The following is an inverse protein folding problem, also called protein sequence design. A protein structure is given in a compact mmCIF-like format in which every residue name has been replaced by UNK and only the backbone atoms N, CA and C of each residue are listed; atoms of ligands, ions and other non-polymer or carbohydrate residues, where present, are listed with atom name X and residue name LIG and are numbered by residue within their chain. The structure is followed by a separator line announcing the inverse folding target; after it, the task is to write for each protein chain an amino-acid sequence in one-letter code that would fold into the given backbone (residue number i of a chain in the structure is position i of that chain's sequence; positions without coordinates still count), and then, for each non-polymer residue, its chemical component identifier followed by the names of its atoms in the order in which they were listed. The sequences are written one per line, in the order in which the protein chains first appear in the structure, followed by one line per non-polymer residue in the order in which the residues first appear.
data_IF_196123203300
#
_entry.id   IF_196123203300
#
_cell.length_a   1.000
_cell.length_b   1.000
_cell.length_c   1.000
_cell.angle_alpha   90.00
_cell.angle_beta   90.00
_cell.angle_gamma   90.00
#
_symmetry.space_group_name_H-M   'P 1'
#
loop_
_entity.id
_entity.type
_entity.pdbx_description
1 polymer ?
#
# COMPACT_ATOMS: atom_id res chain seq x y z
N UNK A 1 18.61 -26.09 2.41
CA UNK A 1 20.04 -26.61 3.49
C UNK A 1 21.27 -26.62 2.20
N UNK A 2 20.97 -27.51 1.01
CA UNK A 2 22.70 -27.70 0.60
C UNK A 2 22.99 -26.14 -0.01
N UNK A 3 22.04 -25.53 -0.41
CA UNK A 3 22.58 -23.87 -1.27
C UNK A 3 23.18 -23.64 0.63
N UNK A 4 22.80 -23.72 1.73
CA UNK A 4 23.51 -22.97 3.19
C UNK A 4 24.41 -23.54 3.40
N UNK A 5 24.95 -24.69 2.84
CA UNK A 5 26.41 -25.22 2.71
C UNK A 5 27.13 -25.19 2.22
N UNK A 6 26.63 -24.74 0.71
CA UNK A 6 27.57 -24.44 -0.40
C UNK A 6 28.10 -22.87 0.34
N UNK A 7 27.31 -21.92 0.81
CA UNK A 7 27.70 -20.82 0.71
C UNK A 7 28.48 -20.27 2.15
N UNK A 8 28.30 -21.22 3.30
CA UNK A 8 29.08 -21.88 4.27
C UNK A 8 30.75 -21.98 3.88
N UNK A 9 31.15 -22.74 2.97
CA UNK A 9 32.51 -23.58 2.40
C UNK A 9 33.24 -22.38 1.40
N UNK A 10 32.32 -20.92 1.26
CA UNK A 10 32.86 -20.37 0.46
C UNK A 10 33.03 -18.99 0.46
N UNK A 11 33.48 -18.58 1.55
CA UNK A 11 34.61 -17.36 2.15
C UNK A 11 34.90 -16.37 0.69
N UNK A 12 35.24 -16.26 -0.56
CA UNK A 12 35.86 -16.49 -1.55
C UNK A 12 35.19 -15.41 -2.49
N UNK A 13 34.27 -16.03 -2.43
CA UNK A 13 32.77 -15.20 -3.40
C UNK A 13 32.15 -14.10 -2.11
N UNK A 14 32.02 -13.63 -1.09
CA UNK A 14 31.35 -12.88 -0.25
C UNK A 14 32.73 -11.85 0.15
N UNK A 15 32.57 -10.42 -0.41
CA UNK A 15 33.49 -9.64 0.08
C UNK A 15 33.64 -9.24 1.33
N UNK A 16 34.66 -9.44 1.91
CA UNK A 16 35.21 -9.00 3.33
C UNK A 16 35.03 -7.23 3.74
N UNK A 17 34.43 -6.44 2.84
CA UNK A 17 34.11 -5.67 3.44
C UNK A 17 32.57 -5.78 4.02
N UNK A 18 31.82 -6.61 3.89
CA UNK A 18 30.37 -6.88 3.70
C UNK A 18 30.02 -6.97 5.19
N UNK A 19 30.31 -5.65 6.00
CA UNK A 19 29.89 -5.38 7.68
C UNK A 19 28.44 -5.68 7.89
N UNK A 20 28.03 -6.55 9.13
CA UNK A 20 26.67 -6.97 9.25
C UNK A 20 25.70 -6.00 8.89
N UNK A 21 24.91 -5.74 8.73
CA UNK A 21 23.58 -4.81 7.86
C UNK A 21 23.58 -4.44 9.44
N UNK A 22 23.54 -3.07 9.80
CA UNK A 22 23.46 -2.38 11.10
C UNK A 22 22.06 -3.11 11.31
N UNK A 23 21.01 -3.60 13.00
CA UNK A 23 20.09 -4.09 13.26
C UNK A 23 19.08 -3.57 13.44
N UNK A 24 18.59 -2.73 12.00
CA UNK A 24 17.30 -2.29 11.60
C UNK A 24 16.13 -3.40 11.75
N UNK A 25 16.48 -4.66 11.90
CA UNK A 25 15.04 -5.65 12.11
C UNK A 25 14.97 -6.01 13.60
N UNK A 26 16.21 -5.56 14.68
CA UNK A 26 16.23 -6.08 16.02
C UNK A 26 15.03 -5.20 16.77
N UNK A 27 14.71 -3.81 16.30
CA UNK A 27 13.60 -2.87 16.73
C UNK A 27 12.24 -3.21 15.77
N UNK A 28 11.56 -4.41 16.06
CA UNK A 28 10.90 -4.54 14.56
C UNK A 28 9.25 -3.68 15.22
N UNK A 29 9.42 -2.81 16.06
CA UNK A 29 8.32 -2.06 16.35
C UNK A 29 7.81 -1.67 15.38
N UNK A 30 8.48 -0.71 14.85
CA UNK A 30 7.85 0.43 13.84
C UNK A 30 7.66 -0.37 12.72
N UNK A 31 8.09 -1.22 11.75
CA UNK A 31 8.79 -2.11 10.75
C UNK A 31 7.28 -2.73 10.69
N UNK A 32 6.82 -4.06 11.97
CA UNK A 32 6.07 -3.86 11.85
C UNK A 32 4.69 -3.62 11.74
N UNK A 33 4.69 -2.46 12.88
CA UNK A 33 3.23 -1.25 12.34
C UNK A 33 2.82 -0.92 11.11
N UNK A 34 4.51 -0.08 10.78
CA UNK A 34 4.48 -0.06 9.28
C UNK A 34 3.79 -0.90 8.74
N UNK A 35 4.53 -2.35 8.24
CA UNK A 35 4.19 -3.24 6.99
C UNK A 35 2.36 -3.72 7.44
N UNK A 36 2.11 -3.62 8.41
CA UNK A 36 0.34 -4.59 8.71
C UNK A 36 -0.27 -3.37 8.71
N UNK A 37 0.05 -1.84 8.04
CA UNK A 37 -1.02 -0.56 8.10
C UNK A 37 -0.96 -0.58 6.42
N UNK A 38 0.14 -0.67 5.92
CA UNK A 38 0.16 -0.67 4.27
C UNK A 38 -0.69 -2.06 3.66
N UNK A 39 -0.26 -3.37 4.21
CA UNK A 39 -1.04 -4.49 3.64
C UNK A 39 -2.40 -4.28 3.99
N UNK A 40 -2.91 -3.61 4.72
CA UNK A 40 -4.05 -3.14 5.36
C UNK A 40 -4.90 -2.44 4.12
N UNK A 41 -4.13 -1.28 4.00
CA UNK A 41 -4.86 -0.51 2.49
C UNK A 41 -4.75 -1.38 1.27
N UNK A 42 -3.62 -2.12 1.34
CA UNK A 42 -4.17 -2.78 -0.11
C UNK A 42 -4.98 -3.88 -0.08
N UNK A 43 -5.01 -4.43 1.16
CA UNK A 43 -6.41 -5.27 0.92
C UNK A 43 -7.60 -4.54 1.09
N UNK A 44 -7.84 -3.94 1.52
CA UNK A 44 -9.04 -2.41 1.06
C UNK A 44 -8.97 -1.98 -0.29
N UNK A 45 -8.02 -1.81 -1.14
CA UNK A 45 -7.72 -1.51 -2.67
C UNK A 45 -8.29 -2.77 -3.35
N UNK A 46 -8.24 -3.95 -2.85
CA UNK A 46 -8.66 -5.21 -3.42
C UNK A 46 -9.93 -5.60 -3.58
N UNK A 47 -10.27 -5.27 -2.11
CA UNK A 47 -11.69 -5.44 -2.16
C UNK A 47 -12.39 -4.16 -3.23
N UNK A 48 -12.08 -3.04 -3.29
CA UNK A 48 -12.53 -1.91 -3.84
C UNK A 48 -12.71 -2.68 -5.30
N UNK A 49 -11.35 -3.21 -6.06
CA UNK A 49 -11.47 -3.58 -7.05
C UNK A 49 -12.64 -4.82 -7.67
N UNK A 50 -12.82 -5.89 -6.59
CA UNK A 50 -13.58 -6.97 -6.48
C UNK A 50 -15.13 -6.42 -6.41
N UNK A 51 -15.84 -5.27 -6.05
CA UNK A 51 -16.56 -4.48 -6.23
C UNK A 51 -17.18 -4.01 -7.26
N UNK A 52 -16.13 -3.17 -7.83
CA UNK A 52 -16.28 -2.46 -8.76
C UNK A 52 -16.38 -3.25 -10.22
N UNK A 53 -15.76 -4.02 -10.19
CA UNK A 53 -15.79 -5.19 -11.33
C UNK A 53 -17.17 -5.79 -11.24
N UNK A 54 -17.56 -6.30 -10.09
CA UNK A 54 -18.89 -6.72 -9.84
C UNK A 54 -20.05 -5.96 -10.27
N UNK A 55 -19.90 -4.61 -9.83
CA UNK A 55 -20.86 -3.74 -10.67
C UNK A 55 -20.80 -3.13 -11.85
N UNK A 56 -19.68 -3.84 -12.88
CA UNK A 56 -19.68 -3.52 -13.93
C UNK A 56 -20.34 -5.11 -14.49
N UNK A 57 -19.77 -5.88 -13.97
CA UNK A 57 -20.31 -6.93 -14.62
C UNK A 57 -22.04 -7.18 -14.54
N UNK A 58 -22.84 -6.39 -13.63
CA UNK A 58 -24.24 -5.85 -13.55
C UNK A 58 -24.68 -4.92 -14.47
N UNK A 59 -24.16 -4.14 -14.92
CA UNK A 59 -24.54 -2.71 -15.86
C UNK A 59 -24.34 -3.36 -17.51
N UNK A 60 -23.41 -4.65 -17.21
CA UNK A 60 -23.31 -5.58 -18.84
C UNK A 60 -24.11 -6.08 -19.10
N UNK A 61 -25.14 -6.99 -17.84
CA UNK A 61 -25.97 -7.91 -18.13
C UNK A 61 -27.15 -7.29 -18.38
N UNK A 62 -27.73 -6.08 -17.20
CA UNK A 62 -28.77 -5.18 -17.34
C UNK A 62 -28.81 -4.37 -16.60
N UNK A 63 -28.22 -3.37 -17.16
CA UNK A 63 -28.21 -2.04 -16.39
C UNK A 63 -29.26 -1.44 -15.59
N UNK A 64 -30.70 -1.33 -16.57
CA UNK A 64 -31.95 -0.65 -15.73
C UNK A 64 -32.30 -1.43 -14.75
N UNK A 65 -32.52 -2.68 -14.64
CA UNK A 65 -32.98 -3.53 -13.44
C UNK A 65 -32.07 -3.41 -12.06
N UNK A 66 -30.94 -2.63 -12.86
CA UNK A 66 -29.29 -3.37 -11.58
C UNK A 66 -29.25 -1.79 -11.02
N UNK A 67 -30.15 -0.55 -11.99
CA UNK A 67 -29.58 0.72 -11.38
C UNK A 67 -29.07 1.15 -10.28
N UNK A 68 -30.30 0.52 -9.45
CA UNK A 68 -30.03 1.29 -7.63
C UNK A 68 -29.00 0.33 -7.10
N UNK A 69 -28.97 -1.73 -7.43
CA UNK A 69 -27.74 -2.02 -6.73
C UNK A 69 -26.15 -1.01 -7.03
N UNK A 70 -25.91 -0.95 -8.66
CA UNK A 70 -25.12 0.10 -8.93
C UNK A 70 -24.65 0.80 -8.03
N UNK A 71 -25.58 1.65 -7.99
CA UNK A 71 -25.57 3.08 -7.19
C UNK A 71 -24.88 2.71 -5.59
N UNK A 72 -25.43 1.75 -5.42
CA UNK A 72 -25.17 1.08 -3.94
C UNK A 72 -23.28 0.50 -4.01
N UNK A 73 -23.57 -0.54 -4.53
CA UNK A 73 -22.18 -0.77 -5.36
C UNK A 73 -20.93 0.06 -5.52
N UNK A 74 -21.45 1.56 -6.07
CA UNK A 74 -20.32 2.29 -6.42
C UNK A 74 -19.81 3.39 -4.98
N UNK A 75 -21.17 3.63 -4.26
CA UNK A 75 -21.06 4.43 -3.14
C UNK A 75 -19.76 3.45 -1.95
N UNK A 76 -20.29 2.26 -2.08
CA UNK A 76 -19.45 1.41 -1.19
C UNK A 76 -17.93 0.96 -1.32
N UNK A 77 -17.67 0.99 -3.02
CA UNK A 77 -16.32 1.18 -3.96
C UNK A 77 -15.47 2.28 -3.47
N UNK A 78 -16.63 3.50 -3.10
CA UNK A 78 -15.94 5.01 -2.81
C UNK A 78 -15.52 4.84 -1.79
N UNK A 79 -16.24 4.50 -0.31
CA UNK A 79 -15.84 4.05 0.78
C UNK A 79 -14.63 3.17 1.31
N UNK A 80 -14.88 2.43 0.76
CA UNK A 80 -13.25 1.45 0.43
C UNK A 80 -12.14 1.79 0.13
N UNK A 81 -12.32 3.01 -1.27
CA UNK A 81 -11.41 3.86 -1.58
C UNK A 81 -10.83 4.59 -0.77
N UNK A 82 -11.60 5.46 -0.07
CA UNK A 82 -10.94 6.55 0.84
C UNK A 82 -10.82 5.97 1.90
N UNK A 83 -11.38 4.68 2.79
CA UNK A 83 -10.05 4.01 3.86
C UNK A 83 -8.82 3.21 3.41
N UNK A 84 -8.80 2.52 2.48
CA UNK A 84 -7.68 2.37 1.72
C UNK A 84 -6.51 3.45 1.61
N UNK A 85 -6.92 4.70 1.07
CA UNK A 85 -5.85 5.84 0.84
C UNK A 85 -5.70 6.13 2.21
N UNK A 86 -6.61 6.02 3.07
CA UNK A 86 -6.21 6.51 4.36
C UNK A 86 -4.88 6.16 4.87
N UNK A 87 -4.90 4.91 4.90
CA UNK A 87 -4.37 3.48 5.65
C UNK A 87 -3.13 3.86 4.64
N UNK A 88 -3.54 4.00 3.45
CA UNK A 88 -1.86 4.05 2.70
C UNK A 88 -0.79 5.46 3.40
N UNK A 89 -1.90 6.45 3.46
CA UNK A 89 -1.21 7.88 3.81
C UNK A 89 -0.29 7.33 5.43
N UNK A 90 -0.81 7.28 6.25
CA UNK A 90 -0.55 6.72 7.09
C UNK A 90 0.00 5.54 7.28
N UNK A 91 0.43 5.09 7.00
CA UNK A 91 1.49 3.68 6.49
C UNK A 91 2.64 4.07 5.77
N UNK A 92 2.38 5.20 5.29
CA UNK A 92 3.46 5.93 4.68
C UNK A 92 4.63 6.88 5.63
N UNK A 93 3.67 7.40 6.09
CA UNK A 93 3.85 8.50 7.39
C UNK A 93 4.84 7.61 8.34
N UNK A 94 4.22 6.18 8.96
CA UNK A 94 4.65 5.14 9.56
C UNK A 94 5.97 5.10 8.89
N UNK A 95 5.97 4.48 7.60
CA UNK A 95 7.31 4.36 6.95
C UNK A 95 8.78 5.30 7.22
N UNK A 96 8.01 6.44 7.08
CA UNK A 96 9.03 7.73 7.24
C UNK A 96 9.85 7.35 8.58
N UNK A 97 8.52 7.06 9.84
CA UNK A 97 9.21 7.69 11.14
C UNK A 97 10.23 6.22 11.18
N UNK A 98 9.82 4.86 10.58
CA UNK A 98 11.07 4.10 10.69
C UNK A 98 12.44 4.51 9.85
N UNK A 99 12.21 4.66 8.76
CA UNK A 99 13.60 4.86 7.73
C UNK A 99 14.00 5.90 9.01
N UNK A 100 13.65 7.37 9.56
CA UNK A 100 14.18 8.47 10.52
C UNK A 100 14.88 7.23 11.32
N UNK A 101 14.56 6.08 12.38
CA UNK A 101 14.66 5.47 13.50
C UNK A 101 16.31 4.34 12.48
N UNK A 102 15.98 4.06 11.36
CA UNK A 102 16.97 3.46 10.52
C UNK A 102 18.08 3.71 10.23
N UNK A 103 17.67 4.89 9.20
CA UNK A 103 18.83 5.29 8.55
C UNK A 103 19.07 7.16 8.72
N UNK A 104 18.55 7.14 10.10
CA UNK A 104 18.55 8.83 10.45
C UNK A 104 17.69 9.94 9.12
N UNK A 105 17.15 9.49 8.34
CA UNK A 105 16.14 10.45 7.13
C UNK A 105 15.04 10.02 7.41
N UNK A 106 14.08 10.84 7.81
CA UNK A 106 12.63 11.09 7.64
C UNK A 106 11.74 10.43 5.77
N UNK A 107 12.94 11.23 4.94
CA UNK A 107 12.27 10.96 3.93
C UNK A 107 13.33 11.21 2.50
N UNK A 108 13.17 10.66 1.83
CA UNK A 108 14.23 10.64 0.42
C UNK A 108 13.77 10.94 -0.99
N UNK A 109 12.33 11.06 -1.14
CA UNK A 109 12.13 11.20 -2.38
C UNK A 109 11.60 9.65 -3.48
N UNK A 110 12.17 8.68 -2.58
CA UNK A 110 12.33 7.52 -3.14
C UNK A 110 11.30 7.27 -3.75
N UNK A 111 11.01 6.21 -5.04
CA UNK A 111 9.73 6.02 -5.82
C UNK A 111 8.45 5.57 -5.27
N UNK A 112 8.61 4.92 -4.11
CA UNK A 112 7.87 4.72 -2.79
C UNK A 112 7.23 5.29 -2.17
N UNK A 113 7.97 6.63 -1.93
CA UNK A 113 7.57 7.85 -0.71
C UNK A 113 6.86 8.85 -1.95
N UNK A 114 7.42 9.27 -2.97
CA UNK A 114 6.78 9.88 -4.85
C UNK A 114 5.29 9.21 -4.74
N UNK A 115 5.72 8.04 -5.18
CA UNK A 115 3.98 7.30 -5.26
C UNK A 115 3.01 7.61 -4.38
N UNK A 116 3.03 7.40 -2.96
CA UNK A 116 2.19 7.53 -2.03
C UNK A 116 1.50 9.09 -1.87
N UNK A 117 2.34 10.25 -2.17
CA UNK A 117 2.24 11.20 -2.29
C UNK A 117 1.09 11.61 -3.77
N UNK A 118 1.81 10.88 -4.69
CA UNK A 118 0.64 10.75 -6.17
C UNK A 118 -0.81 10.52 -5.71
N UNK A 119 -0.63 9.42 -5.24
CA UNK A 119 -2.17 8.59 -5.00
C UNK A 119 -3.23 9.50 -4.34
N UNK A 120 -2.34 10.45 -3.49
CA UNK A 120 -2.66 11.19 -2.45
C UNK A 120 -3.60 12.41 -2.88
N UNK A 121 -3.15 12.51 -3.38
CA UNK A 121 -3.38 14.24 -4.48
C UNK A 121 -4.43 13.33 -5.44
N UNK A 122 -4.23 12.05 -6.54
CA UNK A 122 -5.11 12.10 -6.88
C UNK A 122 -6.47 11.64 -6.15
N UNK A 123 -6.90 11.18 -5.51
CA UNK A 123 -7.90 10.60 -4.29
C UNK A 123 -8.26 12.14 -4.10
N UNK A 124 -7.72 13.65 -4.07
CA UNK A 124 -8.27 14.86 -3.75
C UNK A 124 -9.10 15.50 -4.88
N UNK A 125 -8.64 14.79 -5.90
CA UNK A 125 -9.41 15.63 -7.05
C UNK A 125 -10.47 14.63 -7.66
N UNK A 126 -10.80 13.02 -7.28
CA UNK A 126 -11.38 12.83 -7.28
C UNK A 126 -12.88 12.87 -6.35
N UNK A 127 -12.48 13.32 -5.00
CA UNK A 127 -13.23 13.44 -4.01
C UNK A 127 -14.06 14.93 -4.05
N UNK A 128 -13.22 15.80 -4.97
CA UNK A 128 -14.04 16.95 -4.99
C UNK A 128 -14.72 16.98 -6.06
N UNK A 129 -14.56 15.88 -7.19
CA UNK A 129 -15.44 15.58 -7.87
C UNK A 129 -17.30 15.38 -7.81
N UNK A 130 -16.68 14.51 -6.77
CA UNK A 130 -18.13 13.50 -6.17
C UNK A 130 -18.60 14.37 -5.76
N UNK A 131 -17.87 15.43 -4.93
CA UNK A 131 -18.91 16.53 -4.15
C UNK A 131 -19.81 17.68 -5.20
N UNK A 132 -19.43 17.48 -6.25
CA UNK A 132 -20.15 18.24 -7.23
C UNK A 132 -21.66 17.45 -7.92
N UNK A 133 -21.34 16.02 -7.96
CA UNK A 133 -22.41 15.39 -8.05
C UNK A 133 -23.51 14.98 -7.49
N UNK A 134 -23.65 14.86 -6.41
CA UNK A 134 -24.89 15.53 -5.38
C UNK A 134 -25.64 16.75 -5.31
#
# INVERSE_FOLDING_TARGET
TFAMVLADTAPVILDPSLQPLEPVLRSNMWLVIHVMTITLSYAAFFLAFGIGDYGVLLSIKDETANKAKIRELSKTCYQLIQVGVLLLAAGTILGGVWADYSWGRFWGWDPKETWAFIALMGYRKCSAVSNQAD
#
